data_IF_076424919656
#
_entry.id   IF_076424919656
#
_cell.length_a   1.000
_cell.length_b   1.000
_cell.length_c   1.000
_cell.angle_alpha   90.00
_cell.angle_beta   90.00
_cell.angle_gamma   90.00
#
_symmetry.space_group_name_H-M   'P 1'
#
loop_
_entity.id
_entity.type
_entity.pdbx_description
1 polymer ?
#
# COMPACT_ATOMS: atom_id res chain seq x y z
N UNK A 1 11.35 -23.66 -20.37
CA UNK A 1 12.56 -22.74 -19.50
C UNK A 1 11.03 -22.38 -18.79
N UNK A 2 12.02 -22.11 -17.32
CA UNK A 2 11.07 -21.73 -16.59
C UNK A 2 11.05 -20.09 -15.90
N UNK A 3 10.19 -19.36 -15.90
CA UNK A 3 11.06 -17.89 -14.99
C UNK A 3 11.58 -18.66 -13.55
N UNK A 4 12.48 -17.92 -13.63
CA UNK A 4 13.53 -17.48 -12.04
C UNK A 4 13.65 -16.49 -11.34
N UNK A 5 13.03 -16.20 -10.25
CA UNK A 5 13.31 -15.14 -9.50
C UNK A 5 14.39 -15.25 -8.40
N UNK A 6 15.22 -14.42 -8.86
CA UNK A 6 16.90 -14.65 -7.99
C UNK A 6 15.86 -14.65 -6.46
N UNK A 7 16.81 -15.11 -5.20
CA UNK A 7 16.64 -14.94 -4.16
C UNK A 7 18.41 -15.64 -3.47
N UNK A 8 18.46 -14.31 -2.27
CA UNK A 8 19.71 -14.60 -1.98
C UNK A 8 19.09 -15.17 0.02
N UNK A 9 19.82 -16.51 0.11
CA UNK A 9 18.63 -16.91 1.33
C UNK A 9 19.79 -16.94 2.52
N UNK A 10 20.87 -16.59 2.87
CA UNK A 10 22.11 -16.27 3.59
C UNK A 10 21.66 -14.16 3.69
N UNK A 11 21.57 -13.66 3.16
CA UNK A 11 20.81 -12.04 3.22
C UNK A 11 19.52 -12.20 3.20
N UNK A 12 19.07 -13.06 3.22
CA UNK A 12 16.82 -12.73 3.11
C UNK A 12 16.63 -11.47 2.29
N UNK A 13 17.14 -11.60 1.09
CA UNK A 13 17.59 -10.52 0.10
C UNK A 13 16.85 -10.82 -1.27
N UNK A 14 16.46 -10.42 -2.09
CA UNK A 14 15.94 -10.11 -3.91
C UNK A 14 16.74 -9.37 -4.59
N UNK A 15 17.73 -10.43 -5.01
CA UNK A 15 18.94 -8.84 -5.80
C UNK A 15 17.43 -8.62 -7.07
N UNK A 16 17.99 -7.17 -7.72
CA UNK A 16 17.24 -6.75 -8.66
C UNK A 16 16.96 -7.21 -9.87
N UNK A 17 18.34 -7.81 -10.33
CA UNK A 17 18.40 -8.58 -11.26
C UNK A 17 19.58 -9.60 -11.32
N UNK A 18 20.54 -10.47 -12.20
CA UNK A 18 21.03 -11.34 -12.58
C UNK A 18 22.07 -10.46 -12.24
N UNK A 19 23.63 -10.85 -11.08
CA UNK A 19 24.53 -9.78 -11.16
C UNK A 19 24.24 -9.23 -10.29
N UNK A 20 23.27 -8.43 -10.23
CA UNK A 20 22.76 -6.93 -9.29
C UNK A 20 24.16 -6.91 -7.90
N UNK A 21 24.99 -5.83 -7.74
CA UNK A 21 25.48 -6.27 -6.42
C UNK A 21 25.25 -5.21 -5.24
N UNK A 22 24.93 -5.55 -4.18
CA UNK A 22 23.92 -5.01 -3.14
C UNK A 22 24.53 -3.93 -2.99
N UNK A 23 24.20 -2.76 -2.23
CA UNK A 23 24.51 -1.59 -2.69
C UNK A 23 24.28 -0.35 -3.35
N UNK A 24 24.38 -1.19 -4.71
CA UNK A 24 24.20 -0.31 -5.95
C UNK A 24 22.84 0.23 -6.16
N UNK A 25 23.17 1.75 -6.32
CA UNK A 25 21.98 2.74 -6.36
C UNK A 25 20.79 2.54 -7.78
N UNK A 26 19.82 2.34 -7.38
CA UNK A 26 18.33 2.56 -8.11
C UNK A 26 17.82 4.05 -8.69
N UNK A 27 17.48 3.65 -9.32
CA UNK A 27 16.39 5.25 -10.00
C UNK A 27 15.21 5.52 -9.74
N UNK A 28 14.74 4.37 -9.39
CA UNK A 28 13.42 4.21 -8.75
C UNK A 28 13.09 2.86 -8.34
N UNK A 29 11.62 2.31 -7.64
CA UNK A 29 11.04 1.59 -6.84
C UNK A 29 11.53 0.33 -8.04
N UNK A 30 11.96 -1.08 -7.47
CA UNK A 30 11.85 -2.11 -8.16
C UNK A 30 11.54 -3.15 -7.59
N UNK A 31 12.49 -4.38 -6.59
CA UNK A 31 12.37 -5.24 -5.77
C UNK A 31 11.78 -5.38 -5.46
N UNK A 32 10.87 -3.68 -4.42
CA UNK A 32 9.98 -4.01 -3.02
C UNK A 32 8.46 -3.92 -4.16
N UNK A 33 8.85 -3.70 -5.76
CA UNK A 33 7.03 -3.99 -6.28
C UNK A 33 7.03 -5.08 -6.24
N UNK A 34 7.53 -6.49 -6.00
CA UNK A 34 7.46 -7.83 -5.38
C UNK A 34 6.41 -8.16 -3.46
N UNK A 35 6.58 -6.65 -3.05
CA UNK A 35 6.08 -6.58 -1.74
C UNK A 35 4.47 -6.12 -2.53
N UNK A 36 4.64 -5.19 -3.03
CA UNK A 36 2.98 -4.41 -3.13
C UNK A 36 3.44 -3.49 -4.67
N UNK A 37 2.57 -3.76 -5.86
CA UNK A 37 1.69 -4.72 -5.87
C UNK A 37 1.52 -5.77 -6.06
N UNK A 38 2.70 -6.53 -6.23
CA UNK A 38 2.83 -7.86 -7.07
C UNK A 38 2.17 -9.00 -5.93
N UNK A 39 2.10 -8.60 -4.45
CA UNK A 39 1.81 -9.73 -3.48
C UNK A 39 2.94 -10.98 -3.11
N UNK A 40 3.79 -10.76 -3.59
CA UNK A 40 4.14 -11.99 -4.19
C UNK A 40 4.35 -12.58 -2.34
N UNK A 41 3.99 -14.23 -3.04
CA UNK A 41 3.17 -15.38 -2.07
C UNK A 41 4.66 -15.79 -1.25
N UNK A 42 5.77 -16.21 -1.93
CA UNK A 42 6.86 -16.09 -1.08
C UNK A 42 7.70 -15.97 -0.17
N UNK A 43 7.31 -14.15 -0.09
CA UNK A 43 7.62 -13.27 0.36
C UNK A 43 7.08 -13.42 1.71
N UNK A 44 8.16 -13.53 2.78
CA UNK A 44 7.35 -13.43 4.68
C UNK A 44 7.53 -12.29 5.01
N UNK A 45 7.02 -11.53 6.02
CA UNK A 45 7.49 -9.66 6.85
C UNK A 45 8.91 -10.01 6.84
N UNK A 46 9.69 -10.89 6.90
CA UNK A 46 11.16 -10.59 7.41
C UNK A 46 11.84 -9.86 5.94
N UNK A 47 11.48 -10.93 4.78
CA UNK A 47 11.90 -11.35 3.40
C UNK A 47 11.63 -9.43 3.08
N UNK A 48 10.56 -9.03 3.12
CA UNK A 48 9.92 -7.59 2.46
C UNK A 48 10.44 -6.52 3.32
N UNK A 49 10.63 -6.69 4.88
CA UNK A 49 11.97 -6.02 6.05
C UNK A 49 12.69 -5.57 5.31
N UNK A 50 13.50 -6.62 4.84
CA UNK A 50 15.30 -6.73 4.31
C UNK A 50 14.84 -6.19 2.89
N UNK A 51 14.37 -6.32 2.05
CA UNK A 51 14.32 -5.93 0.69
C UNK A 51 14.19 -4.39 1.01
N UNK A 52 13.21 -3.86 1.44
CA UNK A 52 12.66 -2.00 2.26
C UNK A 52 14.22 -1.84 2.73
N UNK A 53 14.82 -2.54 3.68
CA UNK A 53 16.27 -1.94 4.33
C UNK A 53 17.55 -1.75 3.12
N UNK A 54 17.56 -2.71 2.65
CA UNK A 54 18.38 -3.22 1.74
C UNK A 54 18.34 -1.66 0.51
N UNK A 55 16.65 -1.56 -0.13
CA UNK A 55 16.90 -0.39 -1.32
C UNK A 55 16.48 0.63 -0.93
N UNK A 56 15.82 1.09 0.65
CA UNK A 56 15.94 2.42 0.88
C UNK A 56 17.10 2.98 1.10
N UNK A 57 18.16 3.25 1.03
CA UNK A 57 19.09 3.57 1.20
C UNK A 57 19.90 4.22 -0.08
N UNK A 58 19.77 3.64 -1.09
CA UNK A 58 20.22 3.11 -2.64
C UNK A 58 19.10 3.75 -3.48
N UNK A 59 17.82 3.56 -3.03
CA UNK A 59 17.07 4.35 -4.17
C UNK A 59 17.49 6.41 -3.94
N UNK A 60 17.65 6.45 -5.24
CA UNK A 60 18.17 7.81 -5.40
C UNK A 60 17.09 9.43 -4.43
N UNK A 61 17.77 10.22 -4.36
CA UNK A 61 16.39 11.14 -3.52
C UNK A 61 15.50 11.29 -4.50
N UNK A 62 16.35 11.78 -5.87
CA UNK A 62 15.76 12.40 -6.63
C UNK A 62 14.29 11.35 -7.49
N UNK A 63 14.39 10.33 -7.11
CA UNK A 63 13.35 9.57 -7.80
C UNK A 63 11.82 9.54 -7.53
N UNK A 64 11.08 9.08 -8.89
CA UNK A 64 9.61 9.58 -8.92
C UNK A 64 9.19 9.43 -7.70
N UNK A 65 7.72 10.65 -7.73
CA UNK A 65 6.64 10.53 -6.63
C UNK A 65 6.20 9.08 -6.13
N UNK A 66 6.30 8.05 -7.10
CA UNK A 66 5.55 6.96 -7.46
C UNK A 66 6.07 6.15 -6.67
N UNK A 67 7.80 6.11 -6.74
CA UNK A 67 8.76 5.10 -6.26
C UNK A 67 8.14 5.42 -4.41
N UNK A 68 8.38 6.71 -3.61
CA UNK A 68 8.14 6.94 -2.43
C UNK A 68 6.56 6.06 -1.67
N UNK A 69 5.17 6.66 -3.13
CA UNK A 69 3.90 5.57 -2.35
C UNK A 69 4.20 4.39 -2.07
N UNK A 70 5.07 3.66 -3.19
CA UNK A 70 5.41 1.99 -3.20
C UNK A 70 5.97 1.96 -1.87
N UNK A 71 7.23 2.63 -1.32
CA UNK A 71 7.60 2.89 -0.38
C UNK A 71 6.73 2.46 1.01
N UNK A 72 5.92 3.58 0.89
CA UNK A 72 4.87 3.92 2.20
C UNK A 72 4.27 2.87 2.27
N UNK A 73 3.32 2.08 1.28
CA UNK A 73 2.68 1.03 1.45
C UNK A 73 3.36 -0.32 1.64
N UNK A 74 4.74 -0.36 1.26
CA UNK A 74 5.25 -1.82 1.76
C UNK A 74 5.92 -1.66 3.21
N UNK A 75 6.06 -0.42 3.37
CA UNK A 75 6.68 -0.10 4.84
C UNK A 75 4.96 -0.37 5.74
N UNK A 76 3.89 0.14 5.22
CA UNK A 76 2.73 -0.57 6.12
C UNK A 76 2.63 -2.00 6.24
N UNK A 77 2.78 -2.70 4.82
CA UNK A 77 2.33 -3.77 5.01
C UNK A 77 3.43 -5.11 6.06
N UNK A 78 4.31 -4.26 6.18
CA UNK A 78 5.74 -4.77 7.57
C UNK A 78 5.67 -3.78 8.63
N UNK A 79 4.25 -3.14 9.22
CA UNK A 79 4.03 -2.71 10.19
C UNK A 79 5.23 -1.67 10.75
N UNK A 80 6.09 -0.75 9.62
CA UNK A 80 6.88 0.08 9.84
C UNK A 80 6.39 1.76 9.89
N UNK A 81 5.30 2.27 10.52
CA UNK A 81 4.24 3.07 10.25
C UNK A 81 4.97 4.46 10.21
N UNK A 82 6.20 4.57 11.12
CA UNK A 82 7.25 6.02 10.91
C UNK A 82 7.68 5.83 9.59
N UNK A 83 8.78 5.06 9.35
CA UNK A 83 8.54 5.50 7.86
C UNK A 83 7.89 5.14 6.92
N UNK A 84 6.73 4.25 6.73
CA UNK A 84 6.03 4.93 6.14
C UNK A 84 5.15 6.26 5.80
N UNK A 85 5.14 6.65 7.71
CA UNK A 85 4.47 8.09 7.05
C UNK A 85 5.43 9.28 6.20
N UNK A 86 6.82 9.06 6.83
CA UNK A 86 8.10 9.57 5.78
C UNK A 86 7.67 9.61 4.59
N UNK A 87 7.87 8.56 3.79
CA UNK A 87 7.42 8.13 2.42
C UNK A 87 6.57 8.37 2.14
N UNK A 88 5.62 8.39 2.59
CA UNK A 88 4.34 9.17 2.19
C UNK A 88 4.05 10.19 2.25
N UNK A 89 4.57 11.22 2.90
CA UNK A 89 4.69 12.73 2.80
C UNK A 89 5.87 12.95 1.82
N UNK A 90 6.73 12.54 1.45
CA UNK A 90 7.60 12.59 0.15
C UNK A 90 6.84 12.41 -0.65
N UNK A 91 6.10 11.45 -1.19
CA UNK A 91 5.75 10.94 -2.47
C UNK A 91 4.53 12.09 -3.13
N UNK A 92 3.90 12.99 -1.98
CA UNK A 92 3.09 13.95 -2.72
C UNK A 92 3.56 15.57 -2.54
N UNK A 93 3.88 15.45 -1.19
CA UNK A 93 4.20 17.35 -0.46
C UNK A 93 5.27 18.10 -1.70
N UNK A 94 5.99 17.68 -1.96
CA UNK A 94 6.63 18.49 -2.68
C UNK A 94 6.35 19.06 -4.40
N UNK A 95 5.24 17.86 -4.53
CA UNK A 95 4.61 18.41 -5.89
C UNK A 95 3.55 18.99 -5.52
N UNK A 96 3.44 19.37 -4.56
CA UNK A 96 2.02 20.37 -4.32
C UNK A 96 2.32 21.57 -4.69
N UNK A 97 1.48 22.31 -5.76
CA UNK A 97 1.81 23.89 -5.73
C UNK A 97 0.73 24.42 -5.28
N UNK A 98 0.74 25.26 -4.63
CA UNK A 98 -0.49 26.39 -3.71
C UNK A 98 -0.87 27.37 -4.94
N UNK A 99 -1.50 28.06 -4.57
CA UNK A 99 -2.88 27.73 -3.69
C UNK A 99 -3.84 26.59 -3.78
N UNK A 100 -3.65 26.05 -4.59
CA UNK A 100 -4.70 24.67 -5.13
C UNK A 100 -4.71 23.73 -5.02
N UNK A 101 -3.19 23.33 -4.32
CA UNK A 101 -2.68 21.91 -4.54
C UNK A 101 -2.62 20.94 -5.66
N UNK A 102 -2.16 21.57 -7.05
CA UNK A 102 -2.10 20.72 -7.56
C UNK A 102 -0.82 19.96 -7.90
N UNK A 103 -0.97 18.87 -8.10
CA UNK A 103 0.37 18.16 -9.00
C UNK A 103 0.74 18.70 -9.80
N UNK A 104 2.24 19.02 -9.78
CA UNK A 104 3.48 19.44 -10.71
C UNK A 104 4.51 18.37 -10.61
N UNK A 105 4.86 18.35 -11.54
CA UNK A 105 6.48 17.26 -11.95
C UNK A 105 7.35 18.15 -12.78
N UNK A 106 8.56 19.09 -12.57
CA UNK A 106 9.30 19.17 -13.57
C UNK A 106 8.81 20.86 -14.23
N UNK A 107 7.92 21.40 -13.63
CA UNK A 107 7.31 22.84 -14.37
C UNK A 107 5.56 22.10 -14.74
N UNK A 108 5.59 21.05 -15.06
CA UNK A 108 4.49 20.87 -16.38
C UNK A 108 3.55 20.27 -14.54
N UNK A 109 1.92 20.54 -14.74
CA UNK A 109 1.10 20.68 -14.22
C UNK A 109 0.40 19.60 -14.99
N UNK A 110 -0.33 19.25 -13.54
CA UNK A 110 -1.43 17.79 -13.65
C UNK A 110 -0.96 16.57 -14.30
N UNK A 111 0.11 15.91 -12.96
CA UNK A 111 1.12 15.06 -12.72
C UNK A 111 0.12 13.74 -12.16
N UNK A 112 -0.57 13.22 -13.58
CA UNK A 112 -1.51 12.22 -12.86
C UNK A 112 -1.09 11.09 -12.40
N UNK A 113 0.75 10.48 -12.30
CA UNK A 113 0.90 9.84 -11.75
C UNK A 113 1.22 9.86 -10.53
N UNK A 114 1.58 11.13 -9.84
CA UNK A 114 1.91 11.23 -8.68
C UNK A 114 0.65 11.67 -7.65
N UNK A 115 -0.65 11.84 -8.74
CA UNK A 115 -1.94 11.78 -7.94
C UNK A 115 -2.67 10.42 -7.71
N UNK A 116 -1.97 9.71 -8.62
CA UNK A 116 -2.41 8.34 -8.84
C UNK A 116 -1.46 7.59 -7.88
N UNK A 117 -0.43 7.55 -7.42
CA UNK A 117 0.12 7.23 -6.59
C UNK A 117 -0.20 7.89 -5.18
N UNK A 118 -0.48 8.89 -4.84
CA UNK A 118 -1.15 9.63 -3.70
C UNK A 118 -2.30 8.64 -3.45
N UNK A 119 -3.57 8.37 -4.44
CA UNK A 119 -4.50 7.91 -4.11
C UNK A 119 -4.23 5.94 -3.88
N UNK A 120 -3.71 5.61 -4.44
CA UNK A 120 -3.15 4.29 -4.18
C UNK A 120 -2.19 3.86 -2.75
N UNK A 121 -1.17 5.04 -2.16
CA UNK A 121 -0.87 5.10 -0.88
C UNK A 121 -2.20 5.09 0.34
N UNK A 122 -2.84 5.92 -0.40
CA UNK A 122 -4.45 6.05 0.75
C UNK A 122 -5.30 4.99 1.10
N UNK A 123 -5.58 4.57 -0.32
CA UNK A 123 -6.37 3.39 -0.61
C UNK A 123 -6.22 2.07 -0.47
N UNK A 124 -4.93 1.58 -1.12
CA UNK A 124 -3.86 0.48 -0.83
C UNK A 124 -3.52 0.42 0.25
N UNK A 125 -2.25 1.56 0.35
CA UNK A 125 -1.43 1.57 1.47
C UNK A 125 -2.18 1.56 3.34
N UNK A 126 -2.56 2.91 3.65
CA UNK A 126 -3.51 3.08 4.66
C UNK A 126 -5.05 2.22 5.59
N UNK A 127 -6.04 2.46 3.84
CA UNK A 127 -6.76 1.63 4.42
C UNK A 127 -6.35 0.01 3.54
N UNK A 128 -5.24 -0.40 3.38
CA UNK A 128 -5.60 -1.68 3.03
C UNK A 128 -6.16 -2.27 2.41
N UNK A 129 -6.50 -1.73 1.07
CA UNK A 129 -7.36 -2.17 0.60
C UNK A 129 -6.74 -3.02 -0.89
N UNK A 130 -6.92 -4.69 -0.84
CA UNK A 130 -5.98 -5.29 -1.85
C UNK A 130 -7.22 -5.90 -2.69
N UNK A 131 -6.90 -6.17 -3.79
CA UNK A 131 -7.86 -7.07 -5.00
C UNK A 131 -6.75 -7.70 -5.55
N UNK A 132 -7.45 -9.55 -5.29
CA UNK A 132 -6.64 -10.64 -5.59
C UNK A 132 -7.55 -11.05 -6.56
N UNK A 133 -7.20 -12.44 -6.55
CA UNK A 133 -7.81 -13.20 -8.10
C UNK A 133 -9.29 -13.27 -7.76
N UNK A 134 -9.84 -13.39 -6.20
CA UNK A 134 -11.04 -14.23 -6.19
C UNK A 134 -11.86 -13.67 -4.82
N UNK A 135 -10.99 -12.43 -4.22
CA UNK A 135 -11.24 -11.63 -3.20
C UNK A 135 -10.89 -10.53 -2.97
N UNK A 136 -11.39 -9.71 -2.52
CA UNK A 136 -11.09 -8.38 -2.28
C UNK A 136 -10.23 -8.10 -0.20
N UNK A 137 -9.88 -8.25 0.18
CA UNK A 137 -9.23 -8.36 1.47
C UNK A 137 -9.16 -6.75 2.04
N UNK A 138 -9.26 -6.25 3.33
CA UNK A 138 -9.04 -5.35 4.15
C UNK A 138 -8.10 -5.26 4.88
N UNK A 139 -6.54 -5.29 4.57
CA UNK A 139 -5.07 -5.54 5.71
C UNK A 139 -4.78 -4.24 6.34
N UNK A 140 -5.07 -4.45 7.29
CA UNK A 140 -3.98 -3.35 8.67
C UNK A 140 -4.59 -2.22 8.41
N UNK A 141 -6.09 -1.90 8.28
CA UNK A 141 -6.41 -0.42 7.83
C UNK A 141 -6.24 0.24 8.82
N UNK A 142 -5.47 1.52 8.67
CA UNK A 142 -5.21 2.64 9.86
C UNK A 142 -5.42 3.80 9.19
N UNK A 143 -5.50 4.90 10.26
CA UNK A 143 -5.60 6.69 9.68
C UNK A 143 -4.51 6.91 9.04
N UNK A 144 -4.90 8.33 8.16
CA UNK A 144 -3.72 8.85 8.16
C UNK A 144 -2.85 10.01 9.07
N UNK A 145 -1.48 9.86 8.78
CA UNK A 145 -0.93 11.08 9.84
C UNK A 145 -1.33 12.16 10.23
N UNK A 146 -1.38 12.24 11.38
CA UNK A 146 -2.45 13.45 11.85
C UNK A 146 -4.10 13.60 11.46
N UNK A 147 -4.19 12.73 11.38
CA UNK A 147 -5.72 12.84 11.22
C UNK A 147 -6.06 11.37 12.42
N UNK A 148 -7.62 11.28 12.36
CA UNK A 148 -8.49 10.37 13.38
C UNK A 148 -9.32 9.37 12.81
N UNK A 149 -9.70 9.48 11.28
CA UNK A 149 -10.81 9.36 11.22
C UNK A 149 -10.40 9.45 9.17
N UNK A 150 -10.07 8.50 8.47
CA UNK A 150 -10.21 8.12 6.89
C UNK A 150 -11.70 7.19 6.87
N UNK A 151 -12.12 7.83 5.74
CA UNK A 151 -13.59 7.32 5.83
C UNK A 151 -13.67 7.15 3.97
N UNK A 152 -13.80 5.97 3.82
CA UNK A 152 -14.04 6.05 1.89
C UNK A 152 -15.69 5.51 1.84
N UNK A 153 -16.68 6.41 1.18
CA UNK A 153 -18.10 6.34 1.41
C UNK A 153 -18.64 5.37 0.65
N UNK A 154 -17.73 4.95 -0.67
CA UNK A 154 -18.18 3.90 -1.06
C UNK A 154 -17.12 2.82 -1.97
N UNK A 155 -16.50 1.76 -1.92
CA UNK A 155 -16.11 0.47 -2.88
C UNK A 155 -16.72 -0.14 -3.61
N UNK A 156 -16.49 0.30 -4.97
CA UNK A 156 -17.55 -0.92 -5.92
C UNK A 156 -16.65 -2.32 -6.12
N UNK A 157 -17.28 -3.37 -5.82
CA UNK A 157 -16.51 -4.48 -6.14
C UNK A 157 -17.41 -5.59 -6.40
N UNK A 158 -17.41 -5.83 -7.95
CA UNK A 158 -18.21 -7.11 -8.38
C UNK A 158 -19.48 -6.41 -8.58
N UNK A 159 -20.43 -7.22 -7.91
CA UNK A 159 -21.73 -6.77 -7.67
C UNK A 159 -21.74 -6.29 -6.46
N UNK A 160 -21.23 -6.05 -5.04
CA UNK A 160 -21.00 -5.38 -3.86
C UNK A 160 -20.60 -4.01 -3.84
N UNK A 161 -21.62 -3.47 -2.96
CA UNK A 161 -21.00 -1.69 -2.27
C UNK A 161 -21.01 -1.64 -1.34
N UNK A 162 -19.99 -1.15 -0.94
CA UNK A 162 -19.69 -0.98 0.71
C UNK A 162 -18.93 0.50 1.20
N UNK A 163 -19.11 0.76 2.45
CA UNK A 163 -18.29 2.07 2.83
C UNK A 163 -16.79 1.43 3.53
N UNK A 164 -16.14 1.71 3.60
CA UNK A 164 -15.43 1.65 4.60
C UNK A 164 -15.07 2.91 5.53
N UNK A 165 -15.01 2.93 6.43
CA UNK A 165 -14.27 4.26 7.86
C UNK A 165 -13.32 3.46 8.58
N UNK A 166 -12.41 3.73 9.01
CA UNK A 166 -11.10 4.10 9.89
C UNK A 166 -11.20 5.34 10.44
N UNK A 167 -10.99 4.74 11.88
CA UNK A 167 -10.62 5.14 13.28
C UNK A 167 -9.56 4.77 14.04
N UNK A 168 -9.08 5.73 14.92
CA UNK A 168 -7.94 4.88 15.67
C UNK A 168 -8.60 4.00 16.38
N UNK A 169 -9.13 3.74 17.15
CA UNK A 169 -10.03 2.56 17.38
C UNK A 169 -10.32 1.35 16.48
N UNK A 170 -10.34 1.36 15.28
CA UNK A 170 -10.58 0.36 14.54
C UNK A 170 -11.73 0.95 13.32
N UNK A 171 -11.51 -0.49 12.32
CA UNK A 171 -12.07 -0.36 10.88
C UNK A 171 -14.00 -0.71 10.93
N UNK A 172 -15.03 0.36 10.52
CA UNK A 172 -16.35 -0.02 10.03
C UNK A 172 -16.42 -0.20 8.66
N UNK A 173 -17.30 -1.76 8.18
CA UNK A 173 -17.47 -2.18 6.40
C UNK A 173 -19.23 -1.92 6.72
N UNK A 174 -19.19 -0.90 6.26
CA UNK A 174 -21.05 -0.46 5.59
C UNK A 174 -21.32 -1.30 4.57
N UNK A 175 -22.24 -2.35 4.15
CA UNK A 175 -22.75 -2.76 3.03
C UNK A 175 -23.60 -2.53 2.93
N UNK A 176 -23.86 -1.55 1.70
CA UNK A 176 -25.40 -1.15 0.98
C UNK A 176 -25.71 -2.40 -0.04
N UNK A 177 -25.20 -2.95 -0.53
CA UNK A 177 -25.37 -4.37 -1.21
C UNK A 177 -24.32 -4.95 -1.26
N UNK A 178 -24.67 -6.31 -0.77
CA UNK A 178 -23.86 -7.52 -0.62
C UNK A 178 -24.63 -8.81 -0.75
N UNK A 179 -24.00 -9.46 -2.32
CA UNK A 179 -24.64 -10.29 -2.43
C UNK A 179 -23.51 -10.53 -3.84
N UNK A 180 -22.96 -12.37 -3.85
CA UNK A 180 -21.99 -12.37 -4.66
C UNK A 180 -20.86 -12.41 -3.85
N UNK A 181 -19.39 -12.99 -4.47
CA UNK A 181 -18.12 -13.65 -3.68
C UNK A 181 -17.18 -12.71 -2.97
N UNK A 182 -17.39 -11.63 -2.11
CA UNK A 182 -16.80 -10.78 -1.81
C UNK A 182 -16.24 -11.42 -0.23
N UNK A 183 -15.36 -11.97 -0.80
CA UNK A 183 -14.44 -12.35 0.73
C UNK A 183 -13.83 -11.10 1.56
N UNK A 184 -14.38 -10.26 2.37
CA UNK A 184 -13.61 -9.55 3.45
C UNK A 184 -12.97 -10.02 4.09
N UNK A 185 -11.89 -9.84 4.13
CA UNK A 185 -10.49 -10.34 5.12
C UNK A 185 -10.03 -9.35 6.12
N UNK A 186 -10.65 -9.05 7.25
CA UNK A 186 -10.29 -7.75 8.43
C UNK A 186 -9.71 -8.69 9.72
N UNK A 187 -8.36 -8.11 9.54
CA UNK A 187 -7.76 -8.99 11.15
C UNK A 187 -7.47 -10.34 10.95
N UNK A 188 -7.26 -10.99 9.77
CA UNK A 188 -7.72 -12.65 9.44
C UNK A 188 -9.01 -13.23 9.54
N UNK A 189 -9.86 -12.44 10.13
CA UNK A 189 -11.86 -13.18 10.16
C UNK A 189 -12.08 -12.92 8.76
N UNK A 190 -12.61 -13.64 8.30
CA UNK A 190 -13.64 -13.69 6.96
C UNK A 190 -14.95 -13.25 7.01
N UNK A 191 -15.51 -12.28 6.78
CA UNK A 191 -16.62 -11.51 6.74
C UNK A 191 -17.66 -12.07 5.66
N UNK A 192 -18.38 -12.59 5.87
CA UNK A 192 -19.80 -12.89 5.65
C UNK A 192 -20.64 -11.54 5.10
N UNK A 193 -20.38 -10.97 3.70
CA UNK A 193 -21.46 -9.98 3.28
C UNK A 193 -22.99 -10.30 3.70
N UNK A 194 -23.39 -9.26 4.25
CA UNK A 194 -24.83 -8.95 4.48
C UNK A 194 -25.35 -7.56 4.04
N UNK A 195 -26.75 -8.05 3.36
CA UNK A 195 -27.48 -6.86 3.42
C UNK A 195 -28.18 -5.43 4.08
N UNK A 196 -27.39 -4.59 3.73
CA UNK A 196 -27.65 -3.40 5.05
C UNK A 196 -27.30 -3.46 6.47
N UNK A 197 -26.09 -3.96 6.37
CA UNK A 197 -25.02 -4.51 7.55
C UNK A 197 -23.88 -3.50 8.10
N UNK A 198 -23.19 -3.71 9.22
CA UNK A 198 -22.16 -2.82 9.33
C UNK A 198 -21.65 -3.33 10.55
N UNK A 199 -20.16 -4.36 10.39
CA UNK A 199 -19.10 -4.63 11.40
C UNK A 199 -18.33 -3.65 11.14
N UNK A 200 -18.19 -3.99 12.80
CA UNK A 200 -16.73 -3.73 13.37
C UNK A 200 -15.30 -4.25 13.93
N UNK A 201 -14.26 -3.36 13.43
CA UNK A 201 -13.30 -4.25 13.70
C UNK A 201 -12.27 -3.84 14.99
N UNK A 202 -11.50 -4.26 15.25
CA UNK A 202 -10.35 -3.40 16.54
C UNK A 202 -9.54 -3.35 15.83
N UNK A 203 -8.97 -1.72 15.23
CA UNK A 203 -7.18 -1.51 14.91
C UNK A 203 -6.39 -2.56 15.66
N UNK A 204 -5.68 -3.28 15.19
CA UNK A 204 -4.65 -4.11 16.36
C UNK A 204 -3.60 -3.10 16.01
N UNK A 205 -3.16 -2.14 16.57
CA UNK A 205 -2.21 -1.37 17.53
C UNK A 205 -1.36 -2.17 18.30
N UNK A 206 -0.69 -3.10 18.18
CA UNK A 206 0.63 -3.29 18.59
C UNK A 206 1.65 -3.09 17.96
#
# INVERSE_FOLDING_TARGET
LGMTLSYDEEQNFTPQHDGYVKGTSISQADTILLGYPLEYSSFDKSTKSQNLEAYTHVTREDSPSMTWAMYAINHLDVDRVEQANAMFAKSYQPYLQPPYNVWTVDGQENFLSGAGAFLQAVVNGYAGVRIRHDMLAITKPRVLPNTNRLFIPQINYMASKFSLEITLNGATIGFTMGNLPLTVIADGVQQEPCASCSCKYNSSSK
#
